data_IF_355101963358
#
_entry.id   IF_355101963358
#
_cell.length_a   1.000
_cell.length_b   1.000
_cell.length_c   1.000
_cell.angle_alpha   90.00
_cell.angle_beta   90.00
_cell.angle_gamma   90.00
#
_symmetry.space_group_name_H-M   'P 1'
#
loop_
_entity.id
_entity.type
_entity.pdbx_description
1 polymer ?
#
# COMPACT_ATOMS: atom_id res chain seq x y z
N UNK A 1 -9.76 -66.53 -8.38
CA UNK A 1 -8.23 -65.90 -7.78
C UNK A 1 -7.97 -64.73 -7.38
N UNK A 2 -8.67 -64.12 -7.19
CA UNK A 2 -8.82 -62.38 -6.74
C UNK A 2 -7.84 -62.09 -5.58
N UNK A 3 -6.81 -61.04 -6.15
CA UNK A 3 -5.63 -60.70 -5.35
C UNK A 3 -6.23 -59.45 -5.09
N UNK A 4 -6.58 -58.90 -4.16
CA UNK A 4 -6.98 -57.55 -3.06
C UNK A 4 -5.52 -57.05 -2.54
N UNK A 5 -4.95 -55.92 -3.56
CA UNK A 5 -3.93 -55.18 -3.16
C UNK A 5 -4.57 -54.20 -1.85
N UNK A 6 -4.35 -54.41 -0.91
CA UNK A 6 -4.69 -53.17 0.48
C UNK A 6 -3.45 -52.33 0.47
N UNK A 7 -3.75 -50.91 -0.30
CA UNK A 7 -3.18 -49.73 0.04
C UNK A 7 -2.71 -49.43 1.02
N UNK A 8 -1.87 -49.08 2.44
CA UNK A 8 -1.96 -48.52 3.52
C UNK A 8 -1.98 -47.55 3.28
N UNK A 9 -3.12 -46.64 3.48
CA UNK A 9 -3.04 -45.13 3.60
C UNK A 9 -2.58 -44.97 4.51
N UNK A 10 -1.25 -44.75 5.39
CA UNK A 10 -0.97 -43.38 6.28
C UNK A 10 -1.70 -42.59 7.00
N UNK A 11 -2.68 -42.28 7.93
CA UNK A 11 -3.43 -41.60 7.98
C UNK A 11 -2.64 -40.23 8.60
N UNK A 12 -2.92 -39.24 7.46
CA UNK A 12 -2.13 -37.91 7.71
C UNK A 12 -2.69 -37.47 9.07
N UNK A 13 -2.29 -36.84 9.76
CA UNK A 13 -3.26 -36.34 11.04
C UNK A 13 -3.47 -34.98 10.52
N UNK A 14 -4.52 -35.00 10.14
CA UNK A 14 -5.36 -33.08 10.23
C UNK A 14 -5.20 -32.57 11.11
N UNK A 15 -5.31 -31.29 10.80
CA UNK A 15 -4.68 -30.62 12.27
C UNK A 15 -5.97 -30.56 12.95
N UNK A 16 -6.62 -30.30 14.09
CA UNK A 16 -7.73 -30.70 14.47
C UNK A 16 -8.15 -29.23 14.49
N UNK A 17 -9.62 -29.00 14.14
CA UNK A 17 -10.55 -27.73 14.38
C UNK A 17 -10.89 -27.22 15.98
N UNK A 18 -10.71 -28.09 16.71
CA UNK A 18 -10.40 -28.22 18.30
C UNK A 18 -9.45 -27.75 18.74
N UNK A 19 -8.46 -27.07 17.95
CA UNK A 19 -7.13 -26.71 18.57
C UNK A 19 -7.52 -25.67 19.58
N UNK A 20 -6.94 -25.73 20.61
CA UNK A 20 -7.38 -25.00 21.54
C UNK A 20 -5.95 -24.10 22.28
N UNK A 21 -5.75 -22.87 22.29
CA UNK A 21 -4.70 -21.73 22.26
C UNK A 21 -4.11 -22.47 23.97
N UNK A 22 -2.77 -22.49 24.41
CA UNK A 22 -2.34 -22.87 25.76
C UNK A 22 -2.58 -20.82 26.39
N UNK A 23 -3.70 -20.46 26.60
CA UNK A 23 -3.13 -19.28 27.44
C UNK A 23 -2.74 -19.81 28.42
N UNK A 24 -2.83 -20.86 29.18
CA UNK A 24 -2.50 -21.44 31.31
C UNK A 24 -0.72 -21.28 30.60
N UNK A 25 -0.30 -21.23 29.49
CA UNK A 25 1.54 -21.35 29.34
C UNK A 25 2.18 -20.01 28.99
N UNK A 26 0.89 -18.98 28.93
CA UNK A 26 1.77 -17.60 28.91
C UNK A 26 2.77 -16.96 30.47
N UNK A 27 3.63 -16.17 30.26
CA UNK A 27 3.79 -16.02 31.01
C UNK A 27 3.28 -14.71 31.66
N UNK A 28 3.32 -14.22 32.81
CA UNK A 28 2.43 -13.70 33.73
C UNK A 28 2.65 -12.06 32.81
N UNK A 29 3.61 -11.56 32.79
CA UNK A 29 3.84 -10.24 32.13
C UNK A 29 2.69 -10.20 30.59
N UNK A 30 2.96 -11.45 30.25
CA UNK A 30 2.39 -11.56 28.60
C UNK A 30 1.20 -11.54 28.82
N UNK A 31 -0.02 -12.56 29.92
CA UNK A 31 -0.72 -12.38 30.15
C UNK A 31 -1.58 -11.04 30.90
N UNK A 32 -0.87 -10.29 31.91
CA UNK A 32 -1.75 -9.04 32.06
C UNK A 32 -1.22 -7.51 30.84
N UNK A 33 -0.58 -8.19 30.12
CA UNK A 33 -0.13 -7.08 29.12
C UNK A 33 -1.36 -7.14 27.96
N UNK A 34 -1.74 -8.72 28.27
CA UNK A 34 -3.16 -8.74 26.89
C UNK A 34 -4.15 -8.68 27.41
N UNK A 35 -4.61 -8.76 28.89
CA UNK A 35 -5.90 -7.93 29.36
C UNK A 35 -5.84 -7.12 29.91
N UNK A 36 -4.83 -6.09 29.85
CA UNK A 36 -4.72 -5.10 29.46
C UNK A 36 -5.26 -4.47 28.37
N UNK A 37 -5.40 -5.12 27.32
CA UNK A 37 -5.37 -4.56 26.09
C UNK A 37 -4.25 -3.72 25.65
N UNK A 38 -2.59 -4.09 26.64
CA UNK A 38 -1.64 -3.62 25.47
C UNK A 38 -0.90 -4.56 24.62
N UNK A 39 -0.30 -3.37 24.00
CA UNK A 39 0.39 -4.56 22.85
C UNK A 39 1.82 -5.40 23.59
N UNK A 40 1.62 -6.28 23.43
CA UNK A 40 3.04 -7.36 24.33
C UNK A 40 4.36 -6.65 23.68
N UNK A 41 5.05 -6.37 24.51
CA UNK A 41 6.78 -5.94 23.46
C UNK A 41 7.36 -7.25 22.59
N UNK A 42 8.11 -6.83 21.61
CA UNK A 42 8.49 -7.77 20.78
C UNK A 42 9.14 -9.14 20.98
N UNK A 43 10.31 -9.24 22.16
CA UNK A 43 10.50 -10.42 23.12
C UNK A 43 9.17 -11.13 23.95
N UNK A 44 8.04 -10.47 24.20
CA UNK A 44 7.07 -11.09 25.03
C UNK A 44 5.93 -11.77 23.87
N UNK A 45 6.09 -11.15 22.75
CA UNK A 45 5.26 -11.67 21.06
C UNK A 45 5.97 -12.74 20.85
N UNK A 46 7.86 -12.46 20.51
CA UNK A 46 8.32 -13.37 20.36
C UNK A 46 7.83 -15.02 20.75
N UNK A 47 7.96 -14.44 22.33
CA UNK A 47 7.44 -15.99 23.08
C UNK A 47 6.51 -16.30 23.11
N UNK A 48 4.86 -15.51 22.87
CA UNK A 48 4.10 -15.98 22.36
C UNK A 48 3.74 -16.19 21.64
N UNK A 49 4.44 -16.64 20.28
CA UNK A 49 4.48 -17.23 19.24
C UNK A 49 4.81 -18.50 19.14
N UNK A 50 6.55 -18.28 19.49
CA UNK A 50 6.99 -20.28 19.98
C UNK A 50 5.96 -20.63 20.91
N UNK A 51 5.29 -20.42 22.12
CA UNK A 51 4.62 -21.29 22.83
C UNK A 51 3.93 -21.86 22.22
N UNK A 52 2.29 -20.90 21.37
CA UNK A 52 1.64 -21.33 20.43
C UNK A 52 2.29 -22.43 19.21
N UNK A 53 3.38 -22.41 18.74
CA UNK A 53 3.88 -22.91 17.63
C UNK A 53 4.13 -24.25 18.81
N UNK A 54 4.89 -24.12 19.51
CA UNK A 54 5.33 -25.81 20.17
C UNK A 54 4.46 -26.62 20.29
N UNK A 55 2.85 -25.85 20.96
CA UNK A 55 1.60 -26.95 20.94
C UNK A 55 1.14 -27.09 19.62
N UNK A 56 0.77 -25.93 18.80
CA UNK A 56 0.53 -26.75 17.58
C UNK A 56 1.20 -27.96 16.58
N UNK A 57 2.62 -27.93 16.99
CA UNK A 57 3.54 -29.02 16.23
C UNK A 57 3.38 -30.34 17.24
N UNK A 58 2.73 -30.13 18.46
CA UNK A 58 2.66 -31.23 19.16
C UNK A 58 1.04 -32.16 18.67
N UNK A 59 0.20 -31.76 17.87
CA UNK A 59 -0.97 -31.89 17.36
C UNK A 59 -0.43 -31.97 16.07
N UNK A 60 -0.33 -31.49 15.52
CA UNK A 60 0.44 -31.70 13.40
C UNK A 60 2.01 -31.57 13.55
N UNK A 61 2.89 -32.48 12.83
CA UNK A 61 3.72 -31.86 12.09
C UNK A 61 4.10 -31.22 11.29
N UNK A 62 2.81 -31.01 10.07
CA UNK A 62 2.32 -30.24 9.27
C UNK A 62 1.34 -29.05 9.29
N UNK A 63 2.21 -28.42 9.85
CA UNK A 63 0.91 -26.77 9.96
C UNK A 63 1.01 -25.84 8.43
N UNK A 64 -0.46 -25.81 8.06
CA UNK A 64 -0.63 -25.15 6.84
C UNK A 64 -0.37 -23.79 7.10
N UNK A 65 -0.77 -23.20 6.31
CA UNK A 65 -0.93 -21.51 5.98
C UNK A 65 -2.79 -21.60 6.82
N UNK A 66 -3.62 -22.20 6.47
CA UNK A 66 -5.01 -22.17 6.59
C UNK A 66 -5.16 -22.29 8.74
N UNK A 67 -4.74 -23.03 8.94
CA UNK A 67 -3.92 -23.64 10.46
C UNK A 67 -3.64 -22.48 11.47
N UNK A 68 -2.44 -22.12 10.87
CA UNK A 68 -1.84 -20.59 11.38
C UNK A 68 -3.10 -19.48 11.09
N UNK A 69 -3.97 -19.39 10.29
CA UNK A 69 -4.93 -18.23 9.91
C UNK A 69 -5.78 -18.63 11.31
N UNK A 70 -6.29 -19.68 11.14
CA UNK A 70 -7.46 -19.97 11.95
C UNK A 70 -6.93 -19.91 13.70
N UNK A 71 -5.28 -20.31 13.94
CA UNK A 71 -5.20 -19.92 15.39
C UNK A 71 -4.80 -18.27 15.58
N UNK A 72 -4.34 -17.30 14.50
CA UNK A 72 -4.31 -16.03 14.74
C UNK A 72 -5.47 -15.58 14.84
N UNK A 73 -6.87 -15.52 14.22
CA UNK A 73 -8.17 -15.10 14.12
C UNK A 73 -8.36 -15.45 15.74
N UNK A 74 -8.38 -16.62 16.07
CA UNK A 74 -8.69 -17.37 17.62
C UNK A 74 -8.43 -16.43 18.55
N UNK A 75 -6.66 -15.81 18.42
CA UNK A 75 -5.99 -15.03 19.26
C UNK A 75 -6.36 -13.48 19.41
N UNK A 76 -6.46 -13.53 18.07
CA UNK A 76 -6.92 -11.86 17.93
C UNK A 76 -8.33 -11.34 18.33
N UNK A 77 -9.07 -12.67 18.25
CA UNK A 77 -10.30 -12.82 18.39
C UNK A 77 -10.65 -12.11 20.21
N UNK A 78 -9.69 -12.93 20.69
CA UNK A 78 -9.94 -12.72 22.08
C UNK A 78 -9.41 -11.60 23.05
N UNK A 79 -8.43 -11.05 22.69
CA UNK A 79 -7.07 -10.05 22.59
C UNK A 79 -6.86 -9.21 21.57
N UNK A 80 -8.42 -8.14 20.88
CA UNK A 80 -8.12 -7.76 19.63
C UNK A 80 -7.19 -6.20 20.06
N UNK A 81 -7.52 -5.34 20.85
CA UNK A 81 -7.08 -4.16 21.32
C UNK A 81 -5.50 -4.34 21.43
N UNK A 82 -4.60 -5.87 22.02
CA UNK A 82 -3.47 -5.86 21.95
C UNK A 82 -3.05 -6.70 20.84
N UNK A 83 -3.23 -7.49 20.09
CA UNK A 83 -2.69 -8.52 18.80
C UNK A 83 -3.32 -7.96 17.32
N UNK A 84 -4.45 -7.28 17.46
CA UNK A 84 -4.95 -6.79 16.05
C UNK A 84 -3.77 -5.57 15.18
N UNK A 85 -3.81 -5.84 13.84
CA UNK A 85 -2.80 -5.09 13.44
C UNK A 85 -3.19 -3.91 13.01
N UNK A 86 -3.09 -2.72 13.57
CA UNK A 86 -3.91 -0.92 13.33
C UNK A 86 -2.67 -0.54 13.57
N UNK A 87 -2.92 1.19 12.93
CA UNK A 87 -2.87 2.21 12.67
C UNK A 87 -3.03 3.39 13.17
N UNK A 88 -3.31 3.78 14.36
CA UNK A 88 -4.54 5.29 15.07
C UNK A 88 -5.29 4.93 14.61
N UNK A 89 -5.85 2.97 15.14
CA UNK A 89 -7.07 2.95 15.31
C UNK A 89 -7.91 2.35 13.93
N UNK A 90 -7.03 1.98 12.85
CA UNK A 90 -7.96 1.74 11.44
C UNK A 90 -7.38 0.05 11.17
N UNK A 91 -8.24 -0.56 11.18
CA UNK A 91 -7.38 -2.22 11.11
C UNK A 91 -6.52 -2.45 9.47
N UNK A 92 -5.84 -2.75 9.60
CA UNK A 92 -5.02 -3.19 8.73
C UNK A 92 -5.41 -4.72 7.68
N UNK A 93 -5.77 -4.46 6.70
CA UNK A 93 -6.53 -5.81 5.61
C UNK A 93 -7.00 -6.53 7.21
N UNK A 94 -6.75 -8.05 7.20
CA UNK A 94 -7.88 -8.96 8.30
C UNK A 94 -6.92 -8.69 9.36
N UNK A 95 -6.62 -7.29 10.07
CA UNK A 95 -6.08 -6.66 11.49
C UNK A 95 -5.30 -8.26 11.87
N UNK A 96 -5.19 -9.49 11.72
CA UNK A 96 -4.40 -10.62 11.95
C UNK A 96 -3.19 -10.87 11.13
N UNK A 97 -2.77 -10.66 9.99
CA UNK A 97 -1.91 -11.14 9.29
C UNK A 97 -0.43 -10.80 9.58
N UNK A 98 -0.51 -9.92 10.40
CA UNK A 98 1.26 -9.70 10.76
C UNK A 98 1.67 -11.39 12.35
N UNK A 99 0.63 -11.86 12.70
CA UNK A 99 0.78 -12.74 13.47
C UNK A 99 0.50 -14.46 12.27
N UNK A 100 -0.58 -14.44 11.87
CA UNK A 100 -0.15 -15.55 10.69
C UNK A 100 1.41 -15.63 9.86
N UNK A 101 1.75 -14.57 9.65
CA UNK A 101 3.35 -14.47 9.44
C UNK A 101 4.35 -14.83 10.05
N UNK A 102 4.04 -14.29 11.62
CA UNK A 102 5.02 -14.91 12.37
C UNK A 102 5.05 -16.22 13.09
N UNK A 103 3.47 -16.90 13.23
CA UNK A 103 3.58 -18.11 13.29
C UNK A 103 4.15 -19.04 12.22
N UNK A 104 3.53 -18.63 11.20
CA UNK A 104 4.30 -19.11 9.65
C UNK A 104 5.96 -19.30 9.81
N UNK A 105 6.63 -18.51 10.25
CA UNK A 105 8.07 -18.38 10.06
C UNK A 105 8.48 -19.39 11.32
N UNK A 106 7.67 -18.98 12.20
CA UNK A 106 8.38 -19.32 13.17
C UNK A 106 8.39 -21.02 12.93
N UNK A 107 7.28 -21.79 12.65
CA UNK A 107 7.16 -22.98 12.13
C UNK A 107 7.85 -23.58 11.11
N UNK A 108 8.31 -22.82 10.01
CA UNK A 108 9.76 -22.84 9.35
C UNK A 108 10.81 -23.11 9.82
N UNK A 109 11.10 -22.39 10.38
CA UNK A 109 12.30 -21.83 11.20
C UNK A 109 12.39 -23.33 12.39
N UNK A 110 11.11 -23.81 12.69
CA UNK A 110 11.38 -25.13 13.96
C UNK A 110 11.66 -25.98 12.78
N UNK A 111 11.21 -26.15 11.32
CA UNK A 111 11.45 -27.17 10.70
C UNK A 111 12.97 -27.20 10.03
N UNK A 112 13.60 -26.29 9.70
CA UNK A 112 14.77 -26.04 9.33
C UNK A 112 15.84 -27.58 10.11
N UNK A 113 16.36 -27.92 9.02
CA UNK A 113 17.49 -29.19 9.89
C UNK A 113 18.63 -28.26 10.36
N UNK A 114 18.83 -29.07 11.43
CA UNK A 114 20.05 -27.91 12.19
C UNK A 114 21.17 -27.94 11.01
N UNK A 115 21.66 -28.65 10.74
CA UNK A 115 22.73 -29.02 9.47
C UNK A 115 22.65 -27.73 8.46
N UNK A 116 23.63 -26.72 8.25
CA UNK A 116 23.44 -25.93 7.19
C UNK A 116 23.71 -26.58 5.93
N UNK A 117 22.75 -26.71 5.05
CA UNK A 117 22.93 -27.20 3.61
C UNK A 117 23.44 -26.17 2.84
N UNK A 118 24.69 -27.16 2.52
CA UNK A 118 25.15 -25.43 1.57
C UNK A 118 24.19 -26.10 0.40
N UNK A 119 23.28 -25.41 -0.07
CA UNK A 119 22.71 -24.60 -1.17
C UNK A 119 23.60 -24.12 -2.11
N UNK A 120 23.74 -25.18 -2.94
CA UNK A 120 24.74 -24.77 -4.28
C UNK A 120 23.39 -24.06 -5.23
N UNK A 121 24.26 -22.82 -5.40
CA UNK A 121 23.12 -22.01 -6.36
C UNK A 121 22.89 -22.78 -7.58
N UNK A 122 21.42 -23.09 -7.48
CA UNK A 122 20.77 -23.75 -9.12
C UNK A 122 21.17 -22.11 -9.90
N UNK A 123 21.99 -22.44 -11.28
CA UNK A 123 22.25 -21.51 -11.95
C UNK A 123 20.42 -22.01 -12.26
N UNK A 124 19.70 -20.83 -12.36
CA UNK A 124 18.28 -20.11 -12.61
C UNK A 124 18.88 -20.16 -14.22
N UNK A 125 18.76 -21.00 -15.51
CA UNK A 125 18.18 -21.07 -16.41
C UNK A 125 16.98 -21.88 -16.36
N UNK A 126 16.01 -21.19 -16.19
CA UNK A 126 14.41 -21.42 -16.01
C UNK A 126 13.77 -20.67 -17.16
N UNK A 127 13.98 -20.73 -18.32
CA UNK A 127 13.05 -19.99 -19.41
C UNK A 127 11.69 -20.57 -19.64
N UNK A 128 11.29 -20.00 -18.68
CA UNK A 128 9.35 -20.09 -18.64
C UNK A 128 9.32 -18.93 -17.64
N UNK A 129 9.67 -17.82 -18.59
CA UNK A 129 8.80 -16.55 -18.64
C UNK A 129 7.36 -16.17 -19.17
N UNK A 130 6.44 -16.83 -18.58
CA UNK A 130 5.06 -15.76 -18.60
C UNK A 130 5.76 -14.79 -18.06
N UNK A 131 6.19 -13.98 -18.49
CA UNK A 131 7.01 -12.91 -17.97
C UNK A 131 5.46 -11.72 -18.96
N UNK A 132 4.37 -10.96 -18.16
CA UNK A 132 3.87 -10.50 -19.17
C UNK A 132 4.69 -9.00 -19.63
N UNK A 133 4.83 -8.31 -20.77
CA UNK A 133 5.73 -7.63 -21.56
C UNK A 133 5.44 -6.19 -20.52
N UNK A 134 6.55 -5.44 -20.38
CA UNK A 134 6.03 -3.99 -19.44
C UNK A 134 5.03 -3.32 -20.50
N UNK A 135 5.23 -3.11 -21.35
CA UNK A 135 4.13 -2.70 -22.07
C UNK A 135 2.54 -2.97 -21.92
N UNK A 136 2.34 -4.10 -21.58
CA UNK A 136 0.68 -4.75 -21.42
C UNK A 136 0.61 -4.66 -19.48
N UNK A 137 1.49 -4.83 -18.80
CA UNK A 137 1.85 -4.60 -17.05
C UNK A 137 0.40 -3.50 -17.06
N UNK A 138 0.74 -1.98 -17.64
CA UNK A 138 -0.26 -0.93 -17.62
C UNK A 138 -2.07 -1.01 -18.03
N UNK A 139 -1.93 -1.80 -18.92
CA UNK A 139 -3.29 -2.44 -19.41
C UNK A 139 -4.01 -3.48 -18.53
N UNK A 140 -3.41 -3.92 -17.72
CA UNK A 140 -4.19 -5.10 -16.78
C UNK A 140 -5.68 -4.79 -16.05
N UNK A 141 -6.68 -5.15 -16.17
CA UNK A 141 -7.96 -4.70 -15.36
C UNK A 141 -7.65 -5.26 -14.16
N UNK A 142 -7.95 -4.14 -12.96
CA UNK A 142 -7.68 -4.69 -11.71
C UNK A 142 -8.62 -3.53 -11.27
N UNK A 143 -9.86 -4.54 -10.08
CA UNK A 143 -10.86 -4.03 -9.28
C UNK A 143 -10.48 -4.05 -7.91
N UNK A 144 -9.29 -3.87 -7.78
CA UNK A 144 -8.86 -4.21 -6.79
C UNK A 144 -9.07 -2.49 -5.65
N UNK A 145 -9.93 -2.65 -4.54
CA UNK A 145 -10.39 -1.00 -3.96
C UNK A 145 -11.32 -0.50 -4.64
N UNK A 146 -11.94 -0.77 -5.83
CA UNK A 146 -12.76 0.07 -6.46
C UNK A 146 -14.39 -1.05 -5.78
N UNK A 147 -14.97 0.51 -5.47
CA UNK A 147 -16.06 0.08 -5.21
C UNK A 147 -17.53 -0.36 -6.15
N UNK A 148 -17.13 0.68 -7.50
CA UNK A 148 -17.71 1.19 -8.48
C UNK A 148 -17.29 0.64 -10.01
N UNK A 149 -16.47 -0.79 -9.86
CA UNK A 149 -15.91 -0.89 -11.12
C UNK A 149 -16.29 -1.15 -12.26
N UNK A 150 -17.62 -2.13 -12.17
CA UNK A 150 -18.37 -2.36 -13.39
C UNK A 150 -19.92 -1.48 -13.02
N UNK A 151 -20.01 -0.23 -13.53
CA UNK A 151 -21.44 0.41 -14.01
C UNK A 151 -21.82 -0.57 -14.85
N UNK A 152 -22.97 -1.25 -15.03
CA UNK A 152 -23.74 -1.92 -15.51
C UNK A 152 -24.94 -1.25 -16.42
N UNK A 153 -25.17 0.21 -15.75
CA UNK A 153 -26.48 0.37 -16.50
C UNK A 153 -26.37 2.40 -16.10
N UNK A 154 -26.45 2.96 -17.11
CA UNK A 154 -26.74 4.53 -17.84
C UNK A 154 -27.21 5.11 -16.05
N UNK A 155 -26.94 5.82 -15.63
CA UNK A 155 -27.69 6.42 -14.79
C UNK A 155 -29.21 6.84 -14.95
N UNK A 156 -29.88 6.81 -13.76
CA UNK A 156 -31.69 6.53 -14.39
C UNK A 156 -31.63 8.44 -15.16
N UNK A 157 -32.30 7.66 -16.30
CA UNK A 157 -32.97 9.56 -16.89
C UNK A 157 -31.72 9.98 -17.78
N UNK A 158 -30.62 9.33 -17.74
CA UNK A 158 -29.30 8.97 -19.14
C UNK A 158 -29.74 8.40 -20.30
N UNK A 159 -29.05 9.04 -21.50
CA UNK A 159 -28.91 8.18 -22.45
C UNK A 159 -28.01 8.21 -23.34
N UNK A 160 -27.29 7.59 -24.15
CA UNK A 160 -26.19 7.71 -24.86
C UNK A 160 -25.92 8.80 -25.57
N UNK A 161 -26.97 9.34 -26.29
CA UNK A 161 -26.79 10.56 -26.73
C UNK A 161 -26.71 12.37 -25.99
N UNK A 162 -27.76 11.81 -24.29
CA UNK A 162 -27.20 12.84 -23.62
C UNK A 162 -25.90 12.67 -22.55
N UNK A 163 -24.64 11.33 -22.71
CA UNK A 163 -23.87 11.51 -22.16
C UNK A 163 -23.11 11.99 -23.36
N UNK A 164 -23.32 11.37 -24.69
CA UNK A 164 -22.27 12.05 -25.75
C UNK A 164 -22.37 13.96 -25.33
N UNK A 165 -23.85 14.32 -25.52
CA UNK A 165 -23.83 16.04 -25.53
C UNK A 165 -22.79 16.25 -24.55
N UNK A 166 -23.07 16.00 -22.91
CA UNK A 166 -22.09 16.18 -22.03
C UNK A 166 -21.07 16.10 -21.95
N UNK A 167 -20.09 15.06 -22.82
CA UNK A 167 -18.76 14.63 -23.11
C UNK A 167 -18.54 16.28 -24.25
N UNK A 168 -18.69 16.66 -24.71
CA UNK A 168 -18.52 17.32 -26.21
C UNK A 168 -18.77 18.61 -24.63
N UNK A 169 -19.75 19.01 -24.37
CA UNK A 169 -19.84 20.08 -23.26
C UNK A 169 -18.47 20.28 -22.43
N UNK A 170 -18.22 19.48 -21.85
CA UNK A 170 -16.91 19.52 -21.13
C UNK A 170 -15.29 19.64 -21.77
N UNK A 171 -15.42 19.25 -23.44
CA UNK A 171 -14.58 19.35 -24.55
C UNK A 171 -14.69 21.10 -24.27
N UNK A 172 -15.61 21.27 -25.04
CA UNK A 172 -15.89 22.76 -25.32
C UNK A 172 -16.08 24.06 -24.33
N UNK A 173 -16.00 23.36 -22.66
CA UNK A 173 -15.63 24.40 -21.65
C UNK A 173 -14.20 24.18 -21.38
N UNK A 174 -13.46 23.23 -21.29
CA UNK A 174 -11.83 23.24 -21.64
C UNK A 174 -11.27 23.70 -22.43
N UNK A 175 -11.43 24.22 -23.79
CA UNK A 175 -11.43 24.71 -24.53
C UNK A 175 -11.67 26.37 -24.44
N UNK A 176 -12.67 26.70 -23.84
CA UNK A 176 -12.72 27.85 -23.21
C UNK A 176 -12.08 28.43 -22.00
N UNK A 177 -11.27 27.61 -21.70
CA UNK A 177 -10.67 27.76 -19.77
C UNK A 177 -11.37 28.45 -19.15
N UNK A 178 -12.56 27.96 -19.03
CA UNK A 178 -13.88 28.17 -18.56
C UNK A 178 -13.76 27.04 -16.93
N UNK A 179 -13.48 27.50 -15.92
CA UNK A 179 -13.13 26.54 -14.38
C UNK A 179 -14.14 26.79 -13.34
N UNK A 180 -15.60 26.59 -13.83
CA UNK A 180 -16.66 27.12 -12.65
C UNK A 180 -16.47 25.66 -11.65
N UNK A 181 -15.95 25.66 -10.96
CA UNK A 181 -15.70 24.34 -10.45
C UNK A 181 -17.20 23.64 -10.27
N UNK A 182 -18.62 24.09 -9.53
CA UNK A 182 -19.76 23.20 -9.52
C UNK A 182 -20.16 22.73 -10.80
N UNK A 183 -20.23 23.31 -11.86
CA UNK A 183 -20.62 22.76 -13.07
C UNK A 183 -20.10 21.57 -13.58
N UNK A 184 -18.39 21.93 -13.73
CA UNK A 184 -17.84 20.88 -13.98
C UNK A 184 -17.51 19.75 -13.32
N UNK A 185 -17.56 19.35 -11.58
CA UNK A 185 -17.83 18.20 -10.84
C UNK A 185 -19.14 17.84 -11.28
N UNK A 186 -20.32 18.23 -11.23
CA UNK A 186 -21.60 17.54 -11.61
C UNK A 186 -21.79 16.86 -13.46
N UNK A 187 -21.14 17.72 -14.33
CA UNK A 187 -20.99 17.03 -15.56
C UNK A 187 -19.61 15.77 -15.22
N UNK A 188 -18.59 15.92 -14.62
CA UNK A 188 -17.86 14.78 -14.54
C UNK A 188 -18.61 13.71 -13.98
N UNK A 189 -19.15 13.83 -12.74
CA UNK A 189 -19.95 12.96 -11.99
C UNK A 189 -21.12 12.17 -13.01
N UNK A 190 -21.84 13.05 -13.40
CA UNK A 190 -23.09 12.37 -14.65
C UNK A 190 -22.43 11.43 -15.49
N UNK A 191 -20.77 12.13 -16.23
CA UNK A 191 -20.25 11.28 -17.04
C UNK A 191 -19.32 9.79 -16.81
N UNK A 192 -19.41 9.22 -15.59
CA UNK A 192 -18.66 8.98 -14.80
C UNK A 192 -19.23 7.75 -15.41
N UNK A 193 -20.20 7.06 -15.63
CA UNK A 193 -20.71 5.92 -16.91
C UNK A 193 -20.15 5.55 -17.53
N UNK A 194 -20.10 6.46 -18.97
CA UNK A 194 -19.01 6.59 -20.31
C UNK A 194 -17.75 6.35 -19.64
N UNK A 195 -16.74 7.77 -18.73
CA UNK A 195 -15.53 7.50 -18.67
C UNK A 195 -15.09 5.68 -18.10
N UNK A 196 -15.82 5.30 -17.26
CA UNK A 196 -15.25 3.81 -17.01
C UNK A 196 -15.63 3.25 -17.46
N UNK A 197 -16.47 3.10 -18.73
CA UNK A 197 -16.31 2.37 -20.08
C UNK A 197 -15.22 2.37 -20.77
N UNK A 198 -15.17 3.17 -21.02
CA UNK A 198 -13.96 3.81 -21.94
C UNK A 198 -12.47 3.01 -21.78
N UNK A 199 -12.43 3.05 -20.19
CA UNK A 199 -11.26 2.41 -19.63
C UNK A 199 -11.67 1.21 -19.64
N UNK A 200 -12.42 0.61 -19.40
CA UNK A 200 -12.79 -0.99 -19.13
C UNK A 200 -12.73 -1.71 -20.32
N UNK A 201 -13.01 -0.65 -21.53
CA UNK A 201 -12.88 -1.17 -23.35
C UNK A 201 -11.53 -0.77 -23.62
N UNK A 202 -10.09 -0.88 -23.01
CA UNK A 202 -9.04 -0.48 -23.02
C UNK A 202 -8.77 0.68 -23.69
N UNK A 203 -9.71 1.80 -23.97
CA UNK A 203 -8.79 3.29 -24.73
C UNK A 203 -7.60 3.39 -23.97
N UNK A 204 -6.82 3.82 -24.82
CA UNK A 204 -5.67 4.41 -24.19
C UNK A 204 -5.56 5.92 -23.57
N UNK A 205 -4.47 6.27 -23.16
CA UNK A 205 -4.19 7.20 -22.46
C UNK A 205 -4.01 8.50 -22.92
N UNK A 206 -3.91 8.15 -24.46
CA UNK A 206 -3.96 9.66 -25.49
C UNK A 206 -5.49 9.67 -25.65
N UNK A 207 -5.84 8.79 -26.01
CA UNK A 207 -7.62 8.81 -26.50
C UNK A 207 -8.41 9.29 -25.41
N UNK A 208 -7.65 9.23 -23.91
CA UNK A 208 -8.93 9.52 -22.90
C UNK A 208 -8.35 11.23 -22.37
N UNK A 209 -7.17 11.24 -22.77
CA UNK A 209 -6.52 12.93 -22.89
C UNK A 209 -7.12 13.74 -23.68
N UNK A 210 -7.51 13.58 -25.05
CA UNK A 210 -7.99 13.99 -26.04
C UNK A 210 -9.68 14.33 -25.93
N UNK A 211 -10.27 12.99 -24.89
CA UNK A 211 -11.79 12.83 -24.89
C UNK A 211 -12.18 13.54 -23.85
N UNK A 212 -11.68 13.56 -22.87
CA UNK A 212 -12.03 13.58 -21.06
C UNK A 212 -10.85 15.05 -20.58
N UNK A 213 -10.31 15.98 -21.29
CA UNK A 213 -9.42 16.66 -21.01
C UNK A 213 -9.06 16.97 -19.47
N UNK A 214 -10.82 17.57 -18.88
CA UNK A 214 -10.77 18.08 -17.33
C UNK A 214 -10.53 16.55 -16.46
N UNK A 215 -10.36 15.41 -16.76
CA UNK A 215 -10.34 14.11 -16.00
C UNK A 215 -8.75 14.14 -15.88
N UNK A 216 -7.88 14.93 -16.31
CA UNK A 216 -6.49 14.86 -16.13
C UNK A 216 -6.03 16.57 -15.35
N UNK A 217 -7.17 17.01 -14.82
CA UNK A 217 -7.10 18.26 -13.59
C UNK A 217 -7.26 17.86 -12.20
N UNK A 218 -6.91 18.31 -11.11
CA UNK A 218 -7.26 18.07 -10.41
C UNK A 218 -8.61 17.65 -9.63
N UNK A 219 -9.68 18.58 -10.13
CA UNK A 219 -11.01 18.06 -10.13
C UNK A 219 -11.01 17.28 -10.75
N UNK A 220 -11.20 17.23 -11.76
CA UNK A 220 -12.14 15.85 -12.67
C UNK A 220 -11.64 14.36 -12.00
N UNK A 221 -9.85 14.68 -11.70
CA UNK A 221 -9.24 13.17 -10.94
C UNK A 221 -10.00 12.82 -9.83
N UNK A 222 -9.96 13.98 -9.31
CA UNK A 222 -10.91 13.68 -7.80
C UNK A 222 -12.24 13.20 -7.56
N UNK A 223 -13.19 13.78 -8.85
CA UNK A 223 -14.20 13.31 -8.48
C UNK A 223 -14.46 11.96 -9.23
N UNK A 224 -13.53 11.55 -10.34
CA UNK A 224 -13.58 9.94 -10.64
C UNK A 224 -12.98 9.04 -9.77
N UNK A 225 -12.03 9.94 -9.06
CA UNK A 225 -11.55 8.62 -8.07
C UNK A 225 -12.62 8.29 -6.85
N UNK A 226 -13.04 8.90 -6.63
CA UNK A 226 -14.29 9.44 -5.48
C UNK A 226 -15.43 8.42 -5.56
N UNK A 227 -16.07 8.32 -7.10
CA UNK A 227 -17.10 8.17 -7.66
C UNK A 227 -16.43 6.00 -7.51
N UNK A 228 -15.39 6.16 -7.95
CA UNK A 228 -14.50 4.73 -8.09
C UNK A 228 -14.78 4.16 -6.86
N UNK A 229 -13.92 4.36 -5.66
CA UNK A 229 -13.75 4.45 -4.54
C UNK A 229 -14.10 4.72 -3.29
N UNK A 230 -15.23 5.48 -3.44
CA UNK A 230 -15.75 6.16 -2.36
C UNK A 230 -14.87 6.96 -1.42
N UNK A 231 -13.78 7.02 -1.40
CA UNK A 231 -12.65 8.00 -1.30
C UNK A 231 -12.25 9.40 -1.68
N UNK A 232 -12.61 10.01 -1.08
CA UNK A 232 -12.52 11.69 -1.00
C UNK A 232 -10.79 11.70 -0.89
N UNK A 233 -10.24 11.85 -2.29
CA UNK A 233 -9.02 11.79 -2.41
C UNK A 233 -8.04 12.58 -1.39
N UNK A 234 -8.08 13.85 -1.21
CA UNK A 234 -7.44 14.93 -0.95
C UNK A 234 -7.34 14.93 0.76
N UNK A 235 -9.04 15.40 0.88
CA UNK A 235 -9.22 15.41 1.92
C UNK A 235 -8.78 14.27 3.03
N UNK A 236 -8.94 13.25 2.60
CA UNK A 236 -8.52 11.96 3.27
C UNK A 236 -7.25 11.74 3.54
N UNK A 237 -6.28 11.85 1.96
CA UNK A 237 -4.78 11.84 2.37
C UNK A 237 -4.55 13.29 3.62
N UNK A 238 -4.34 14.27 3.19
CA UNK A 238 -4.40 15.52 4.30
C UNK A 238 -4.80 15.48 5.90
N UNK A 239 -5.98 14.51 6.17
CA UNK A 239 -6.63 13.98 7.50
C UNK A 239 -5.72 13.08 8.18
N UNK A 240 -4.87 12.22 7.08
CA UNK A 240 -4.25 11.24 7.83
C UNK A 240 -2.95 11.65 7.86
N UNK A 241 -2.38 12.45 7.24
CA UNK A 241 -0.75 13.00 7.03
C UNK A 241 -0.74 14.10 8.75
N UNK A 242 -1.88 14.91 9.21
CA UNK A 242 -2.20 15.31 9.85
C UNK A 242 -2.48 14.40 11.25
N UNK A 243 -2.65 13.49 11.26
CA UNK A 243 -2.92 12.31 12.33
C UNK A 243 -1.66 11.35 12.48
N UNK A 244 -1.15 11.23 11.37
CA UNK A 244 0.43 9.89 11.58
C UNK A 244 1.42 10.64 11.10
N UNK A 245 1.19 11.22 10.59
CA UNK A 245 2.40 11.97 9.80
C UNK A 245 3.80 11.98 10.84
N UNK A 246 3.31 13.02 11.63
CA UNK A 246 4.59 13.40 12.73
C UNK A 246 4.99 12.04 13.48
N UNK A 247 4.46 11.11 13.56
CA UNK A 247 4.68 9.91 14.47
C UNK A 247 5.72 9.08 13.32
N UNK A 248 5.03 9.40 11.84
CA UNK A 248 5.97 8.21 10.71
C UNK A 248 7.05 9.20 10.72
N UNK A 249 7.17 10.41 10.42
CA UNK A 249 8.99 11.16 10.66
C UNK A 249 9.48 10.97 11.71
N UNK A 250 8.72 10.44 13.16
CA UNK A 250 9.49 10.48 14.07
C UNK A 250 9.92 9.33 14.25
N UNK A 251 9.35 8.37 13.85
CA UNK A 251 9.84 6.84 13.53
C UNK A 251 10.86 6.92 12.76
N UNK A 252 10.94 7.27 11.69
CA UNK A 252 12.10 7.04 10.60
C UNK A 252 13.09 7.95 11.00
N UNK A 253 12.70 8.76 11.18
CA UNK A 253 14.50 9.50 11.89
C UNK A 253 14.65 8.75 13.12
N UNK A 254 14.32 8.76 13.79
CA UNK A 254 15.19 7.67 15.54
C UNK A 254 14.92 6.79 15.50
N UNK A 255 14.12 5.50 15.25
CA UNK A 255 14.05 4.30 15.12
C UNK A 255 14.59 3.80 13.88
N UNK A 256 14.30 3.88 12.69
CA UNK A 256 14.10 3.20 11.59
C UNK A 256 16.27 3.85 11.25
N UNK A 257 16.57 5.38 10.92
CA UNK A 257 17.36 5.79 11.03
C UNK A 257 18.81 4.91 11.72
N UNK A 258 18.56 4.03 12.83
CA UNK A 258 19.55 3.33 13.58
C UNK A 258 19.25 1.61 13.21
N UNK A 259 18.72 1.75 12.67
CA UNK A 259 18.57 0.04 11.73
C UNK A 259 19.39 -0.53 10.38
N UNK A 260 19.55 0.54 9.44
CA UNK A 260 20.67 0.13 8.83
C UNK A 260 21.45 1.37 8.58
N UNK A 261 22.89 1.53 7.80
CA UNK A 261 23.41 2.49 7.50
C UNK A 261 23.30 3.06 6.04
N UNK A 262 22.19 2.11 5.07
CA UNK A 262 22.05 2.72 3.97
C UNK A 262 20.79 3.99 4.29
N UNK A 263 19.75 3.45 5.57
CA UNK A 263 18.92 4.29 5.35
C UNK A 263 19.00 5.55 6.48
N UNK A 264 20.55 5.49 7.06
CA UNK A 264 20.96 6.36 7.76
C UNK A 264 21.28 7.35 7.06
N UNK A 265 22.42 7.39 5.94
CA UNK A 265 22.57 7.86 5.01
C UNK A 265 21.58 8.41 3.82
N UNK A 266 20.72 7.50 3.08
CA UNK A 266 19.41 8.61 2.63
C UNK A 266 19.02 9.26 3.59
N UNK A 267 18.20 9.28 4.54
CA UNK A 267 18.13 10.26 5.75
C UNK A 267 18.80 11.39 5.73
N UNK A 268 19.99 11.16 6.29
CA UNK A 268 20.84 12.16 6.54
C UNK A 268 21.03 13.41 4.98
N UNK A 269 20.68 12.61 3.70
CA UNK A 269 20.70 13.30 2.31
C UNK A 269 19.87 14.10 2.12
N UNK A 270 18.55 13.32 2.22
CA UNK A 270 17.30 14.07 2.55
C UNK A 270 17.05 15.31 3.47
N UNK A 271 17.37 15.54 4.62
CA UNK A 271 17.66 16.55 5.64
C UNK A 271 18.80 17.83 4.66
N UNK A 272 19.69 16.98 4.55
CA UNK A 272 20.28 18.18 3.63
C UNK A 272 19.54 18.69 2.57
N UNK A 273 19.09 18.12 2.10
CA UNK A 273 18.60 18.44 0.44
C UNK A 273 17.11 19.71 0.95
N UNK A 274 16.56 19.12 2.43
CA UNK A 274 15.46 19.69 2.51
C UNK A 274 15.88 21.49 3.06
N UNK A 275 17.27 21.27 4.03
CA UNK A 275 17.62 22.39 4.03
C UNK A 275 16.76 23.13 5.66
N UNK A 276 16.70 24.38 5.62
CA UNK A 276 15.89 25.20 6.53
C UNK A 276 14.32 25.09 6.15
N UNK A 277 13.68 24.79 5.51
CA UNK A 277 12.53 24.88 5.02
C UNK A 277 11.80 24.06 5.85
N UNK A 278 10.52 24.68 6.29
CA UNK A 278 9.81 23.98 7.56
C UNK A 278 7.98 24.03 6.88
N UNK A 279 7.36 23.22 6.67
CA UNK A 279 6.26 23.21 6.60
C UNK A 279 5.26 22.05 6.11
N UNK A 280 4.54 21.75 6.20
CA UNK A 280 3.87 20.92 6.16
C UNK A 280 3.67 19.79 4.60
N UNK A 281 4.21 20.91 3.83
CA UNK A 281 4.16 20.17 2.16
C UNK A 281 5.77 19.49 2.44
N UNK A 282 6.77 20.12 3.10
CA UNK A 282 7.93 19.42 3.27
C UNK A 282 8.11 17.99 3.65
N UNK A 283 7.21 18.38 4.66
CA UNK A 283 6.95 16.96 5.68
C UNK A 283 6.57 16.23 5.02
N UNK A 284 5.54 16.14 4.18
CA UNK A 284 4.83 14.93 3.09
C UNK A 284 6.11 14.74 2.17
N UNK A 285 6.54 15.82 1.53
CA UNK A 285 7.94 15.43 0.44
C UNK A 285 8.81 14.68 1.18
N UNK A 286 9.05 15.14 2.82
CA UNK A 286 10.27 14.18 3.40
C UNK A 286 9.94 12.55 3.86
N UNK A 287 8.15 12.65 3.75
CA UNK A 287 7.87 11.09 4.68
C UNK A 287 7.86 10.44 3.43
N UNK A 288 7.54 10.59 2.36
CA UNK A 288 7.12 9.94 0.99
C UNK A 288 8.69 9.38 0.70
N UNK A 289 10.37 10.19 0.60
CA UNK A 289 11.72 10.26 0.12
C UNK A 289 11.95 9.14 1.68
N UNK A 290 11.02 9.64 2.52
CA UNK A 290 11.74 8.74 3.54
C UNK A 290 11.04 6.88 3.27
N UNK A 291 10.10 6.73 2.83
CA UNK A 291 10.02 5.59 2.57
C UNK A 291 9.86 4.74 1.57
N UNK A 292 10.40 5.77 0.54
CA UNK A 292 11.12 5.03 -0.25
C UNK A 292 12.30 4.03 -0.47
N UNK A 293 13.39 5.24 0.36
CA UNK A 293 13.97 4.64 1.35
C UNK A 293 14.37 3.15 2.38
N UNK A 294 13.41 3.72 2.91
CA UNK A 294 12.99 2.42 3.79
C UNK A 294 12.15 1.07 3.49
N UNK A 295 11.70 1.02 2.50
CA UNK A 295 11.82 0.26 1.41
C UNK A 295 12.80 -0.18 0.07
N UNK A 296 13.88 0.33 0.12
CA UNK A 296 14.92 0.19 -0.65
C UNK A 296 14.10 0.21 -1.81
N UNK A 297 13.24 1.00 -2.27
CA UNK A 297 12.50 1.11 -3.24
C UNK A 297 13.26 2.16 -4.22
N UNK A 298 13.10 2.54 -5.73
CA UNK A 298 14.28 3.62 -5.77
C UNK A 298 13.01 4.48 -6.91
N UNK A 299 13.66 5.94 -6.22
CA UNK A 299 13.00 7.37 -6.46
C UNK A 299 12.69 7.29 -7.70
N UNK A 300 13.41 7.14 -8.73
CA UNK A 300 13.27 7.32 -10.19
C UNK A 300 12.25 6.64 -10.80
N UNK A 301 11.64 5.69 -10.29
CA UNK A 301 10.54 4.72 -10.88
C UNK A 301 9.22 5.91 -10.12
N UNK A 302 8.99 6.53 -9.11
CA UNK A 302 8.25 7.74 -9.18
C UNK A 302 8.21 9.31 -9.26
N UNK A 303 9.68 9.58 -9.43
CA UNK A 303 10.33 10.90 -9.97
C UNK A 303 11.27 10.74 -11.24
N UNK A 304 10.91 11.61 -12.19
CA UNK A 304 11.56 11.89 -12.89
C UNK A 304 12.06 13.14 -12.99
N UNK A 305 12.78 13.59 -13.01
CA UNK A 305 13.81 15.08 -12.78
C UNK A 305 13.89 15.60 -13.88
N UNK A 306 13.83 16.78 -14.50
CA UNK A 306 14.23 17.20 -15.59
C UNK A 306 14.55 19.17 -15.41
N UNK A 307 14.97 19.83 -16.01
CA UNK A 307 15.00 21.42 -15.80
C UNK A 307 14.20 22.03 -15.83
N UNK A 308 14.56 23.21 -14.70
CA UNK A 308 13.09 23.78 -14.36
C UNK A 308 12.18 24.38 -15.49
N UNK A 309 12.96 24.87 -16.25
CA UNK A 309 12.30 25.26 -16.93
C UNK A 309 11.96 24.84 -18.74
N UNK A 310 12.02 23.25 -18.41
CA UNK A 310 11.44 22.44 -19.45
C UNK A 310 10.13 21.86 -19.79
N UNK A 311 9.56 22.39 -21.09
CA UNK A 311 8.11 22.34 -20.98
C UNK A 311 8.00 20.89 -21.60
N UNK A 312 6.64 20.60 -21.39
CA UNK A 312 6.06 19.29 -21.75
C UNK A 312 6.79 18.31 -22.85
N UNK A 313 6.44 19.04 -24.05
CA UNK A 313 7.17 18.42 -25.35
C UNK A 313 9.13 17.98 -25.34
N UNK A 314 9.52 18.40 -24.71
CA UNK A 314 10.84 18.95 -24.21
C UNK A 314 11.36 17.23 -22.88
N UNK A 315 10.54 16.96 -22.69
CA UNK A 315 10.70 15.87 -21.68
C UNK A 315 10.63 14.52 -22.65
N UNK A 316 11.94 13.72 -22.14
CA UNK A 316 12.66 12.48 -23.05
C UNK A 316 11.73 11.68 -22.51
N UNK A 317 10.46 11.13 -23.09
CA UNK A 317 9.62 10.25 -22.78
C UNK A 317 10.07 8.93 -22.31
N UNK A 318 11.26 8.52 -23.43
CA UNK A 318 11.13 7.18 -23.34
C UNK A 318 12.45 7.15 -21.86
N UNK A 319 12.79 8.05 -21.20
CA UNK A 319 13.23 7.80 -20.22
C UNK A 319 12.08 7.58 -18.30
N UNK A 320 11.09 8.25 -18.93
CA UNK A 320 9.81 8.27 -18.28
C UNK A 320 9.14 6.88 -18.26
N UNK A 321 8.97 6.40 -16.92
CA UNK A 321 8.32 4.78 -16.58
C UNK A 321 7.09 5.56 -17.25
N UNK A 322 6.55 3.78 -17.76
CA UNK A 322 4.94 3.39 -18.10
C UNK A 322 3.95 4.15 -17.31
N UNK A 323 4.61 3.81 -15.76
CA UNK A 323 3.58 3.65 -14.62
C UNK A 323 3.47 5.40 -14.10
N UNK A 324 2.12 5.97 -13.84
CA UNK A 324 2.00 7.06 -12.99
C UNK A 324 3.44 7.58 -12.55
N UNK A 325 3.92 8.54 -13.29
CA UNK A 325 4.96 9.41 -13.02
C UNK A 325 5.03 10.82 -12.72
N UNK A 326 5.65 11.29 -11.94
CA UNK A 326 5.64 13.02 -11.34
C UNK A 326 6.81 13.48 -12.14
N UNK A 327 6.93 14.09 -12.73
CA UNK A 327 7.71 15.13 -13.76
C UNK A 327 8.17 16.23 -12.73
N UNK A 328 9.33 16.01 -12.07
CA UNK A 328 9.92 17.18 -11.31
C UNK A 328 10.50 18.07 -11.90
N UNK A 329 9.64 19.26 -12.41
CA UNK A 329 11.02 20.74 -12.69
C UNK A 329 11.84 21.40 -11.91
N UNK A 330 12.69 20.86 -11.91
CA UNK A 330 13.61 21.10 -10.81
C UNK A 330 15.17 20.01 -10.67
N UNK A 331 15.78 20.63 -9.56
CA UNK A 331 16.70 19.07 -8.84
C UNK A 331 16.38 18.41 -7.82
N UNK A 332 15.43 18.94 -7.24
CA UNK A 332 14.54 17.98 -5.58
C UNK A 332 13.27 18.58 -5.84
N UNK A 333 12.16 17.34 -5.23
CA UNK A 333 10.60 17.89 -4.88
C UNK A 333 10.61 19.09 -3.94
N UNK A 334 11.30 19.35 -3.01
CA UNK A 334 11.42 20.39 -1.84
C UNK A 334 11.49 21.84 -2.75
N UNK A 335 12.32 22.03 -3.63
CA UNK A 335 12.15 23.42 -4.41
C UNK A 335 11.70 23.69 -5.82
N UNK A 336 10.89 22.35 -6.17
CA UNK A 336 10.20 22.39 -7.31
C UNK A 336 8.77 23.67 -7.37
N UNK A 337 8.94 24.44 -7.88
CA UNK A 337 7.44 24.84 -8.47
C UNK A 337 6.59 24.56 -9.29
N UNK A 338 6.96 23.76 -9.96
CA UNK A 338 6.46 22.79 -10.69
C UNK A 338 6.65 21.62 -11.04
N UNK A 339 5.61 20.86 -11.45
CA UNK A 339 5.25 19.35 -11.58
C UNK A 339 4.76 19.22 -12.77
N UNK A 340 5.21 18.03 -13.08
CA UNK A 340 3.96 17.36 -14.70
C UNK A 340 3.52 16.22 -13.95
N UNK A 341 2.54 15.65 -14.46
CA UNK A 341 1.90 14.13 -14.36
C UNK A 341 2.10 13.58 -15.64
N UNK A 342 3.19 12.36 -15.47
CA UNK A 342 3.27 11.67 -16.90
C UNK A 342 2.32 9.80 -16.69
N UNK A 343 1.57 9.79 -17.62
CA UNK A 343 1.02 7.98 -17.64
C UNK A 343 1.08 7.60 -18.38
N UNK A 344 1.45 6.42 -18.61
CA UNK A 344 2.09 5.62 -20.25
C UNK A 344 2.57 6.16 -21.07
N UNK A 345 3.81 7.12 -20.75
CA UNK A 345 4.68 8.28 -20.85
C UNK A 345 4.08 9.14 -22.01
N UNK A 346 2.86 9.18 -21.47
CA UNK A 346 2.26 10.71 -22.01
C UNK A 346 2.21 11.71 -21.37
N UNK A 347 2.66 13.00 -20.96
CA UNK A 347 2.76 14.31 -19.95
C UNK A 347 0.87 14.64 -20.13
N UNK A 348 -0.03 13.87 -19.13
CA UNK A 348 -1.62 14.36 -19.12
C UNK A 348 -2.12 15.79 -18.24
N UNK A 349 -0.25 16.38 -16.85
CA UNK A 349 -0.95 17.31 -16.59
C UNK A 349 0.38 17.69 -16.79
N UNK A 350 0.62 19.83 -17.21
CA UNK A 350 1.81 20.14 -17.19
C UNK A 350 2.14 20.85 -16.25
N UNK A 351 0.89 21.42 -15.21
CA UNK A 351 1.05 22.77 -14.49
C UNK A 351 0.39 22.14 -13.14
N UNK A 352 1.41 21.84 -12.62
CA UNK A 352 0.84 21.50 -10.96
C UNK A 352 1.87 22.02 -9.97
N UNK A 353 1.59 22.96 -8.89
CA UNK A 353 2.30 23.32 -8.24
C UNK A 353 2.42 22.82 -6.96
N UNK A 354 1.56 22.07 -6.36
CA UNK A 354 2.13 21.46 -5.35
C UNK A 354 2.29 19.93 -5.54
N UNK A 355 3.24 19.57 -4.43
CA UNK A 355 3.99 18.38 -4.30
C UNK A 355 2.65 17.50 -3.86
N UNK A 356 2.05 17.83 -2.83
CA UNK A 356 1.20 17.13 -2.29
C UNK A 356 -0.36 16.63 -3.45
N UNK A 357 -0.42 17.63 -4.24
CA UNK A 357 -1.64 17.64 -5.66
C UNK A 357 -1.08 16.69 -6.63
N UNK A 358 0.33 16.66 -6.46
CA UNK A 358 1.04 15.74 -7.79
C UNK A 358 1.09 14.73 -7.03
N UNK A 359 1.11 14.38 -5.72
CA UNK A 359 1.44 12.71 -5.49
C UNK A 359 -0.49 12.12 -4.94
N UNK A 360 -1.04 12.90 -4.50
CA UNK A 360 -2.45 12.42 -4.87
C UNK A 360 -3.29 12.24 -6.30
N UNK A 361 -3.08 12.82 -7.48
CA UNK A 361 -3.03 12.78 -8.82
C UNK A 361 -2.81 11.38 -9.27
N UNK A 362 -0.95 11.09 -9.23
CA UNK A 362 0.22 10.01 -9.30
C UNK A 362 -1.11 9.19 -8.99
N UNK A 363 -1.51 9.00 -7.41
CA UNK A 363 -1.80 7.87 -6.52
C UNK A 363 -3.21 7.37 -7.12
N UNK A 364 -3.88 8.24 -7.63
CA UNK A 364 -5.09 8.50 -8.22
C UNK A 364 -5.54 8.00 -9.82
N UNK A 365 -4.13 7.63 -10.55
CA UNK A 365 -3.99 7.54 -11.89
C UNK A 365 -4.06 5.99 -12.00
N UNK A 366 -3.38 4.87 -10.62
CA UNK A 366 -3.47 3.45 -10.70
C UNK A 366 -4.80 3.60 -10.46
N UNK A 367 -5.87 4.16 -9.76
CA UNK A 367 -7.10 3.11 -10.02
C UNK A 367 -8.08 4.15 -11.31
N UNK A 368 -7.89 5.02 -11.50
CA UNK A 368 -8.55 5.72 -12.30
C UNK A 368 -8.53 5.23 -13.82
N UNK A 369 -7.20 4.66 -13.90
CA UNK A 369 -6.77 4.10 -15.42
C UNK A 369 -6.66 2.71 -15.16
N UNK A 370 -6.74 2.03 -14.17
CA UNK A 370 -7.12 0.54 -14.19
C UNK A 370 -5.61 -0.06 -14.10
N UNK A 371 -4.38 0.80 -13.53
CA UNK A 371 -2.93 0.26 -13.66
C UNK A 371 -2.76 -0.35 -12.26
N UNK A 372 -1.65 -1.59 -12.70
CA UNK A 372 -0.82 -1.98 -10.97
C UNK A 372 0.10 -1.48 -10.82
N UNK A 373 0.00 -1.54 -9.69
CA UNK A 373 1.06 -1.38 -8.87
C UNK A 373 2.89 -1.74 -9.67
N UNK A 374 3.13 -1.23 -9.98
CA UNK A 374 4.97 -2.09 -9.99
C UNK A 374 5.71 -2.15 -9.17
N UNK A 375 6.37 -3.64 -9.31
CA UNK A 375 6.58 -4.35 -7.98
C UNK A 375 8.37 -3.64 -7.36
N UNK A 376 8.69 -2.72 -8.33
CA UNK A 376 9.95 -1.56 -7.69
C UNK A 376 9.08 -0.46 -6.98
N UNK A 377 8.10 -0.13 -6.77
CA UNK A 377 7.28 0.35 -5.81
C UNK A 377 6.21 0.16 -4.99
N UNK A 378 5.85 -1.00 -5.00
CA UNK A 378 4.85 -2.02 -4.23
C UNK A 378 4.79 -1.78 -2.86
N UNK A 379 5.99 -1.45 -2.04
CA UNK A 379 5.48 -1.29 -0.81
C UNK A 379 5.52 0.30 -0.42
N UNK A 380 5.82 1.11 -1.59
CA UNK A 380 5.48 2.70 -0.52
C UNK A 380 4.02 3.16 -0.98
N UNK A 381 3.49 2.43 -2.48
CA UNK A 381 2.10 2.34 -3.00
C UNK A 381 1.03 1.72 -2.16
N UNK A 382 1.04 0.53 -1.82
CA UNK A 382 0.56 -0.09 -0.65
C UNK A 382 0.69 0.29 0.31
N UNK A 383 1.41 0.60 1.03
CA UNK A 383 1.12 1.70 2.48
C UNK A 383 0.73 3.06 2.64
N UNK A 384 1.02 3.59 1.17
CA UNK A 384 0.71 5.14 1.21
C UNK A 384 -0.89 4.77 1.18
N UNK A 385 -1.60 3.72 0.09
CA UNK A 385 -3.20 3.37 -0.34
C UNK A 385 -3.65 3.12 1.08
N UNK A 386 -2.58 2.24 2.29
CA UNK A 386 -3.51 1.46 3.49
C UNK A 386 -3.95 2.66 4.39
N UNK A 387 -2.70 3.35 4.80
CA UNK A 387 -2.15 4.10 5.91
C UNK A 387 -2.70 5.62 5.67
N UNK A 388 -2.63 6.21 4.52
CA UNK A 388 -2.93 7.45 3.70
C UNK A 388 -4.01 8.06 3.31
N UNK A 389 -4.50 6.99 2.02
CA UNK A 389 -5.60 6.74 1.04
C UNK A 389 -7.08 6.23 1.64
N UNK A 390 -6.68 5.59 3.21
CA UNK A 390 -7.86 5.01 3.55
C UNK A 390 -8.33 3.54 2.54
N UNK A 391 -7.66 3.36 1.43
CA UNK A 391 -8.26 2.06 1.00
C UNK A 391 -7.60 0.70 1.24
N UNK A 392 -8.08 -0.12 2.23
CA UNK A 392 -8.05 -1.16 2.88
C UNK A 392 -8.69 -2.63 2.69
N UNK A 393 -8.38 -2.94 1.59
CA UNK A 393 -9.58 -4.10 1.30
C UNK A 393 -8.66 -5.47 2.11
N UNK A 394 -9.17 -6.27 2.92
CA UNK A 394 -8.97 -7.12 3.48
C UNK A 394 -8.63 -8.77 2.42
N UNK A 395 -8.30 -8.37 1.27
CA UNK A 395 -7.96 -9.24 0.18
C UNK A 395 -7.59 -8.90 -1.10
N UNK A 396 -6.55 -9.66 -1.55
CA UNK A 396 -5.80 -9.28 -2.82
C UNK A 396 -4.99 -8.11 -2.91
N UNK A 397 -4.38 -7.71 -3.88
CA UNK A 397 -2.98 -7.12 -3.86
C UNK A 397 -3.34 -6.18 -5.28
N UNK A 398 -3.08 -5.07 -5.33
CA UNK A 398 -2.95 -4.11 -6.28
C UNK A 398 -1.54 -4.08 -7.10
N UNK A 399 -0.67 -4.88 -6.65
CA UNK A 399 0.42 -5.07 -7.30
C UNK A 399 0.54 -6.07 -8.47
N UNK A 400 1.48 -5.77 -9.47
CA UNK A 400 1.64 -6.51 -10.66
C UNK A 400 2.34 -8.41 -10.28
N UNK A 401 1.31 -8.85 -10.46
CA UNK A 401 1.82 -10.39 -10.36
C UNK A 401 2.18 -10.98 -11.79
N UNK A 402 3.75 -11.37 -11.30
CA UNK A 402 4.61 -11.92 -12.14
C UNK A 402 4.32 -13.81 -12.16
N UNK A 403 3.84 -13.69 -11.12
CA UNK A 403 3.47 -15.40 -10.69
C UNK A 403 2.20 -15.45 -9.94
N UNK A 404 1.58 -16.46 -9.76
CA UNK A 404 -0.22 -16.78 -9.47
C UNK A 404 -0.07 -17.07 -7.77
N UNK A 405 1.04 -16.30 -7.20
CA UNK A 405 0.59 -16.26 -5.90
C UNK A 405 0.15 -14.92 -5.09
N UNK A 406 -1.36 -14.77 -5.20
CA UNK A 406 -2.09 -14.02 -4.56
C UNK A 406 -1.47 -13.26 -2.99
N UNK A 407 -0.84 -11.95 -2.92
CA UNK A 407 -0.74 -11.95 -1.23
C UNK A 407 -1.14 -10.95 -0.58
N UNK A 408 -1.62 -11.32 0.59
CA UNK A 408 -3.05 -10.42 1.27
C UNK A 408 -2.31 -8.51 1.16
N UNK A 409 -1.25 -8.68 2.04
CA UNK A 409 -0.40 -7.54 2.37
C UNK A 409 0.35 -7.79 1.86
N UNK A 410 1.25 -6.82 1.67
CA UNK A 410 2.85 -7.32 1.35
C UNK A 410 3.54 -7.08 2.65
N UNK A 411 4.63 -7.97 2.56
CA UNK A 411 5.12 -8.05 4.23
C UNK A 411 6.25 -7.30 4.80
N UNK A 412 6.40 -6.50 3.95
CA UNK A 412 7.40 -5.06 4.27
C UNK A 412 6.65 -4.24 4.89
N UNK A 413 5.19 -3.68 4.11
CA UNK A 413 4.17 -2.79 4.93
C UNK A 413 4.16 -3.67 6.14
N UNK A 414 3.55 -4.69 6.33
CA UNK A 414 3.08 -5.34 7.48
C UNK A 414 4.55 -5.31 8.57
N UNK A 415 5.20 -5.30 8.59
CA UNK A 415 6.85 -5.18 9.64
C UNK A 415 6.53 -3.71 9.98
N UNK A 416 6.87 -2.75 8.70
CA UNK A 416 6.59 -1.41 9.10
C UNK A 416 5.37 -1.25 9.96
N UNK A 417 4.15 -1.59 9.64
CA UNK A 417 2.76 -1.05 10.83
C UNK A 417 3.52 -1.87 12.02
N UNK A 418 4.16 -2.92 12.03
CA UNK A 418 4.04 -3.47 13.26
C UNK A 418 5.34 -2.57 14.23
N UNK A 419 6.13 -2.28 13.36
CA UNK A 419 7.15 -1.47 14.10
C UNK A 419 6.69 -0.46 14.75
N UNK A 420 5.95 0.61 13.96
CA UNK A 420 5.11 1.51 14.66
C UNK A 420 4.44 1.53 15.54
N UNK A 421 3.86 0.76 15.66
CA UNK A 421 2.83 0.08 16.47
C UNK A 421 4.05 0.08 17.52
N UNK A 422 4.96 -1.16 17.59
CA UNK A 422 5.75 -1.13 18.84
C UNK A 422 6.31 0.45 19.36
N UNK A 423 6.82 1.00 18.34
CA UNK A 423 7.20 2.53 18.73
C UNK A 423 6.41 3.35 19.43
N UNK A 424 4.84 3.15 19.36
CA UNK A 424 3.86 3.98 19.58
C UNK A 424 3.79 3.96 21.21
N UNK A 425 3.74 2.36 21.84
CA UNK A 425 3.95 2.18 23.17
C UNK A 425 4.98 2.16 24.11
N UNK A 426 6.50 2.49 23.49
CA UNK A 426 7.83 2.53 24.16
C UNK A 426 7.44 4.56 24.46
N UNK A 427 6.81 4.89 23.64
CA UNK A 427 6.44 6.64 23.43
C UNK A 427 5.65 6.62 24.85
N UNK A 428 4.28 5.85 25.17
CA UNK A 428 3.45 6.28 25.89
C UNK A 428 3.91 5.44 27.31
N UNK A 429 5.05 4.44 27.57
CA UNK A 429 5.49 4.17 28.32
C UNK A 429 6.43 5.14 29.21
N UNK A 430 7.69 5.68 28.41
CA UNK A 430 8.45 6.72 29.01
C UNK A 430 7.38 7.47 29.24
N UNK A 431 6.69 8.41 28.71
CA UNK A 431 5.51 9.17 29.23
C UNK A 431 5.03 8.97 30.54
N UNK A 432 4.57 8.03 31.00
CA UNK A 432 3.71 7.42 31.77
C UNK A 432 5.02 7.30 33.16
N UNK A 433 6.40 6.69 32.74
CA UNK A 433 7.16 6.57 33.28
C UNK A 433 7.92 7.75 34.12
N UNK A 434 7.85 8.53 33.22
CA UNK A 434 7.85 10.64 33.61
C UNK A 434 7.34 11.07 34.36
N UNK A 435 5.68 10.71 34.34
CA UNK A 435 4.69 11.23 34.96
C UNK A 435 4.65 10.32 36.45
N UNK A 436 5.25 9.22 36.66
CA UNK A 436 4.87 8.17 38.11
C UNK A 436 6.28 8.62 38.63
N UNK A 437 7.56 8.84 38.36
CA UNK A 437 8.69 9.40 38.77
C UNK A 437 8.28 10.86 39.30
N UNK A 438 7.50 11.79 38.53
CA UNK A 438 7.45 13.09 39.21
C UNK A 438 6.29 13.05 40.34
N UNK A 439 5.36 12.03 40.49
CA UNK A 439 4.41 11.86 41.66
C UNK A 439 5.04 11.15 43.19
N UNK A 440 6.34 10.75 42.56
CA UNK A 440 7.13 9.95 43.75
C UNK A 440 7.98 10.72 44.31
N UNK A 441 8.14 11.72 44.13
CA UNK A 441 8.96 12.86 44.80
C UNK A 441 7.91 13.90 45.18
#
# INVERSE_FOLDING_TARGET
MSSSSSGCESPGCSFPDSFQIPWGEFPEALTQALERGRRPGPSLRKEMVRIVVREMMKVSSSISKMNATDVAKKMVAKYPKSLQDVIEGDIIGTGYQSLVKQIQNRVENVKRPSTPKITRRKNWHDSDTDEIPPEKRAKIQDTYGCIHWHVKFLPLGETAESQQQKKEKLKSLFRQSEQSPVPLKLLMKSTFYTQRQEVNNGKDVKYLLENWPYWFDEIGMTVHFNELTGVDLKETFLKNVEQKGERLLHFMKTVAANKTKRFYQAATKLQLLRGEHTGSSEDVTEMVLLLLAYFDEKEDVMFHYVEDTCLAGEVDMDRVPLTPTIVVCGQSCYHSRRMMLSVDQVIVNENISSFITSLCMMFASYYCFNIHYPSTLASTLEFLQRCFFSINPEKGTKVEQTKAKRLHVNPRVLTLIQDLSDHEWRAIYSFFQLLTHNFAN
#
